data_IF_448982052784
#
_entry.id   IF_448982052784
#
_cell.length_a   1.000
_cell.length_b   1.000
_cell.length_c   1.000
_cell.angle_alpha   90.00
_cell.angle_beta   90.00
_cell.angle_gamma   90.00
#
_symmetry.space_group_name_H-M   'P 1'
#
loop_
_entity.id
_entity.type
_entity.pdbx_description
1 polymer ?
#
# COMPACT_ATOMS: atom_id res chain seq x y z
N UNK A 1 39.54 74.93 -11.29
CA UNK A 1 39.71 74.62 -11.84
C UNK A 1 40.07 72.94 -12.45
N UNK A 2 39.74 72.57 -13.07
CA UNK A 2 39.83 71.03 -13.90
C UNK A 2 40.75 69.96 -13.09
N UNK A 3 40.42 68.77 -12.74
CA UNK A 3 40.09 67.28 -13.81
C UNK A 3 39.63 66.07 -12.57
N UNK A 4 38.72 65.55 -13.61
CA UNK A 4 38.10 64.43 -14.75
C UNK A 4 37.38 63.49 -14.26
N UNK A 5 36.85 62.88 -15.41
CA UNK A 5 36.11 61.52 -15.30
C UNK A 5 36.62 60.30 -14.80
N UNK A 6 36.01 59.50 -13.84
CA UNK A 6 36.29 58.08 -13.96
C UNK A 6 34.88 57.43 -14.42
N UNK A 7 34.48 57.08 -15.56
CA UNK A 7 33.01 56.21 -16.12
C UNK A 7 33.61 54.73 -15.74
N UNK A 8 33.18 53.58 -14.66
CA UNK A 8 33.78 51.86 -15.11
C UNK A 8 32.52 51.54 -13.72
N UNK A 9 32.08 50.20 -14.08
CA UNK A 9 31.43 49.82 -14.94
C UNK A 9 30.55 48.84 -14.79
N UNK A 10 29.16 48.44 -15.02
CA UNK A 10 28.03 47.65 -15.35
C UNK A 10 28.91 45.92 -14.94
N UNK A 11 28.50 45.35 -13.82
CA UNK A 11 28.67 43.93 -13.52
C UNK A 11 27.21 43.61 -13.39
N UNK A 12 26.31 42.76 -14.27
CA UNK A 12 25.31 41.76 -13.93
C UNK A 12 25.86 40.84 -13.68
N UNK A 13 25.38 39.68 -12.87
CA UNK A 13 25.23 38.57 -12.28
C UNK A 13 24.41 38.23 -11.86
N UNK A 14 23.48 37.80 -12.85
CA UNK A 14 22.43 36.88 -13.33
C UNK A 14 22.03 35.89 -11.96
N UNK A 15 20.76 36.37 -11.75
CA UNK A 15 19.63 35.33 -11.10
C UNK A 15 19.83 33.98 -11.24
N UNK A 16 20.76 33.10 -10.74
CA UNK A 16 20.05 32.08 -10.70
C UNK A 16 19.33 31.07 -10.16
N UNK A 17 17.75 31.64 -11.14
CA UNK A 17 16.44 30.49 -9.88
C UNK A 17 16.95 28.88 -10.99
N UNK A 18 17.99 28.36 -9.34
CA UNK A 18 17.13 26.74 -9.87
C UNK A 18 16.03 26.67 -9.48
N UNK A 19 15.27 26.34 -10.81
CA UNK A 19 14.27 25.95 -10.92
C UNK A 19 14.86 24.37 -11.10
N UNK A 20 14.48 23.76 -10.17
CA UNK A 20 14.67 22.09 -10.46
C UNK A 20 13.73 21.70 -10.77
N UNK A 21 13.83 21.76 -12.19
CA UNK A 21 13.12 21.00 -13.21
C UNK A 21 13.40 19.79 -13.00
N UNK A 22 12.12 18.90 -12.76
CA UNK A 22 11.95 17.30 -12.70
C UNK A 22 13.20 16.82 -13.21
N UNK A 23 14.20 16.02 -12.82
CA UNK A 23 14.69 15.29 -13.42
C UNK A 23 14.34 13.89 -14.18
N UNK A 24 14.11 14.04 -15.38
CA UNK A 24 13.42 13.02 -16.12
C UNK A 24 13.92 11.55 -15.35
N UNK A 25 13.19 11.05 -14.25
CA UNK A 25 12.94 9.77 -13.68
C UNK A 25 14.11 8.91 -14.64
N UNK A 26 15.30 8.63 -14.27
CA UNK A 26 16.54 8.10 -14.85
C UNK A 26 15.98 6.64 -14.93
N UNK A 27 15.36 6.80 -16.37
CA UNK A 27 15.43 5.65 -17.34
C UNK A 27 16.46 4.98 -17.66
N UNK A 28 17.39 5.20 -17.45
CA UNK A 28 18.64 5.02 -17.75
C UNK A 28 19.86 4.31 -16.95
N UNK A 29 19.87 4.70 -15.48
CA UNK A 29 20.50 3.76 -14.12
C UNK A 29 20.50 2.01 -14.66
N UNK A 30 20.39 1.97 -15.90
CA UNK A 30 20.46 0.13 -16.10
C UNK A 30 22.03 -0.35 -16.86
N UNK A 31 22.97 0.71 -16.34
CA UNK A 31 24.29 -0.01 -16.73
C UNK A 31 25.35 1.41 -16.05
N UNK A 32 25.74 0.87 -14.64
CA UNK A 32 26.69 1.35 -14.07
C UNK A 32 27.58 0.60 -13.66
N UNK A 33 28.42 0.68 -13.22
CA UNK A 33 29.92 0.09 -12.25
C UNK A 33 28.79 -0.74 -10.48
N UNK A 34 28.44 0.07 -10.42
CA UNK A 34 27.05 -0.11 -8.90
C UNK A 34 25.83 -0.61 -8.82
N UNK A 35 25.45 -0.90 -10.44
CA UNK A 35 24.45 -1.55 -10.23
C UNK A 35 24.37 -3.14 -9.62
N UNK A 36 23.67 -3.36 -8.81
CA UNK A 36 23.59 -5.23 -7.80
C UNK A 36 22.93 -5.91 -9.07
N UNK A 37 23.59 -7.00 -9.10
CA UNK A 37 22.88 -8.02 -10.19
C UNK A 37 21.76 -8.33 -9.75
N UNK A 38 20.72 -8.96 -10.43
CA UNK A 38 19.54 -9.64 -10.01
C UNK A 38 19.80 -11.24 -9.21
N UNK A 39 19.40 -11.16 -8.23
CA UNK A 39 19.02 -12.61 -7.57
C UNK A 39 18.34 -13.10 -7.87
N UNK A 40 18.07 -14.61 -7.98
CA UNK A 40 17.08 -15.45 -7.87
C UNK A 40 16.36 -15.43 -6.30
N UNK A 41 16.67 -14.87 -5.46
CA UNK A 41 15.76 -14.60 -3.88
C UNK A 41 14.65 -13.62 -3.89
N UNK A 42 13.54 -14.22 -3.62
CA UNK A 42 12.38 -13.48 -3.37
C UNK A 42 11.98 -12.21 -3.29
N UNK A 43 12.69 -11.68 -1.95
CA UNK A 43 13.10 -10.24 -1.66
C UNK A 43 14.23 -9.53 -1.83
N UNK A 44 14.28 -9.39 -3.21
CA UNK A 44 15.87 -8.56 -3.53
C UNK A 44 15.30 -7.44 -3.69
N UNK A 45 16.79 -6.47 -3.51
CA UNK A 45 16.71 -4.99 -3.48
C UNK A 45 15.97 -4.33 -4.51
N UNK A 46 15.13 -5.27 -5.49
CA UNK A 46 14.56 -4.44 -6.68
C UNK A 46 14.17 -5.49 -7.54
N UNK A 47 13.30 -5.26 -8.40
CA UNK A 47 12.44 -5.65 -9.57
C UNK A 47 13.06 -4.64 -10.99
N UNK A 48 13.69 -5.28 -11.75
CA UNK A 48 13.48 -4.08 -13.07
C UNK A 48 12.57 -4.22 -13.53
N UNK A 49 11.85 -4.95 -13.80
CA UNK A 49 10.35 -5.24 -14.68
C UNK A 49 9.02 -5.71 -12.95
N UNK A 50 8.34 -5.45 -13.30
CA UNK A 50 6.71 -5.13 -12.76
C UNK A 50 6.38 -6.44 -12.66
N UNK A 51 5.71 -6.69 -11.81
CA UNK A 51 5.02 -8.49 -11.89
C UNK A 51 3.47 -7.85 -11.88
N UNK A 52 2.77 -8.04 -13.20
CA UNK A 52 1.70 -8.49 -13.29
C UNK A 52 0.33 -8.42 -12.88
N UNK A 53 0.79 -9.52 -12.37
CA UNK A 53 -0.15 -10.27 -10.74
C UNK A 53 -0.39 -9.27 -9.84
N UNK A 54 -0.10 -7.79 -9.56
CA UNK A 54 0.17 -6.77 -8.80
C UNK A 54 -0.22 -5.69 -9.41
N UNK A 55 -1.74 -4.75 -8.60
CA UNK A 55 -1.18 -3.42 -9.06
C UNK A 55 0.06 -2.59 -8.47
N UNK A 56 -0.18 -2.12 -10.28
CA UNK A 56 0.90 -0.80 -10.15
C UNK A 56 0.83 0.36 -8.97
N UNK A 57 1.86 0.41 -8.19
CA UNK A 57 1.59 1.48 -7.16
C UNK A 57 1.74 3.09 -7.60
N UNK A 58 0.94 3.25 -8.76
CA UNK A 58 0.95 4.27 -9.51
C UNK A 58 -0.61 5.08 -10.18
N UNK A 59 -0.96 6.21 -9.53
CA UNK A 59 -2.44 6.66 -10.29
C UNK A 59 -2.88 6.34 -8.92
N UNK A 60 -4.50 6.15 -8.97
CA UNK A 60 -5.58 5.66 -8.14
C UNK A 60 -5.88 4.33 -8.17
N UNK A 61 -5.33 3.96 -6.68
CA UNK A 61 -6.07 2.49 -6.66
C UNK A 61 -7.05 2.65 -6.05
N UNK A 62 -8.22 1.52 -6.38
CA UNK A 62 -9.24 1.67 -5.03
C UNK A 62 -8.93 0.31 -4.63
N UNK A 63 -8.96 0.65 -2.82
CA UNK A 63 -8.89 -0.53 -2.03
C UNK A 63 -10.20 -1.13 -1.30
N UNK A 64 -10.86 -2.01 -1.64
CA UNK A 64 -12.06 -2.92 -0.78
C UNK A 64 -11.32 -2.86 0.97
N UNK A 65 -12.20 -2.58 2.08
CA UNK A 65 -12.03 -3.04 3.21
C UNK A 65 -13.68 -4.41 3.58
N UNK A 66 -12.88 -5.07 3.98
CA UNK A 66 -14.20 -6.12 3.99
C UNK A 66 -13.50 -6.72 5.89
N UNK A 67 -14.84 -6.17 6.30
CA UNK A 67 -14.16 -6.52 8.23
C UNK A 67 -15.38 -8.22 8.06
N UNK A 68 -14.54 -9.35 8.92
CA UNK A 68 -14.93 -10.40 9.15
C UNK A 68 -15.06 -10.20 10.71
N UNK A 69 -16.25 -10.79 10.94
CA UNK A 69 -16.48 -11.45 12.04
C UNK A 69 -16.71 -13.37 12.67
N UNK A 70 -16.65 -13.66 13.40
CA UNK A 70 -16.25 -14.85 13.26
C UNK A 70 -17.45 -16.09 14.32
N UNK A 71 -17.61 -17.16 14.49
CA UNK A 71 -18.38 -17.60 15.63
C UNK A 71 -18.31 -17.71 16.95
N UNK A 72 -19.09 -17.21 17.36
CA UNK A 72 -18.47 -16.92 19.24
C UNK A 72 -17.66 -16.08 19.63
N UNK A 73 -17.53 -14.77 18.65
CA UNK A 73 -17.51 -13.25 18.92
C UNK A 73 -18.67 -12.36 17.96
N UNK A 74 -18.68 -11.13 19.19
CA UNK A 74 -19.91 -10.53 18.56
C UNK A 74 -18.79 -9.25 18.17
N UNK A 75 -18.84 -8.68 17.27
CA UNK A 75 -18.01 -7.17 17.01
C UNK A 75 -18.88 -6.23 17.72
N UNK A 76 -17.81 -5.41 18.43
CA UNK A 76 -18.31 -3.84 19.47
C UNK A 76 -18.58 -3.13 18.70
N UNK A 77 -17.96 -3.03 17.25
CA UNK A 77 -17.35 -1.33 16.87
C UNK A 77 -17.95 -1.63 15.24
N UNK A 78 -18.70 -1.14 14.26
CA UNK A 78 -19.16 -1.27 13.15
C UNK A 78 -17.50 -0.77 11.97
N UNK A 79 -17.87 -1.56 10.46
CA UNK A 79 -16.56 -1.13 9.77
C UNK A 79 -16.27 0.09 9.64
N UNK A 80 -16.96 0.91 9.54
CA UNK A 80 -16.67 2.78 9.76
C UNK A 80 -16.43 3.22 10.50
N UNK A 81 -16.49 2.76 11.78
CA UNK A 81 -15.50 3.14 13.25
C UNK A 81 -14.32 2.56 13.21
N UNK A 82 -14.07 1.71 12.43
CA UNK A 82 -12.64 0.78 13.00
C UNK A 82 -11.93 1.43 11.88
N UNK A 83 -12.30 1.99 10.33
CA UNK A 83 -12.04 2.33 9.43
C UNK A 83 -11.78 3.61 9.23
N UNK A 84 -11.87 4.66 10.69
CA UNK A 84 -11.51 6.13 11.10
C UNK A 84 -9.82 6.14 11.17
N UNK A 85 -9.79 5.03 12.41
CA UNK A 85 -8.18 4.57 12.90
C UNK A 85 -7.31 4.78 11.64
N UNK A 86 -7.67 4.39 10.67
CA UNK A 86 -6.39 4.55 9.26
C UNK A 86 -6.95 5.31 8.56
N UNK A 87 -8.05 5.71 8.05
CA UNK A 87 -8.02 6.92 6.77
C UNK A 87 -8.87 7.77 7.37
N UNK A 88 -7.97 9.30 6.82
CA UNK A 88 -7.78 8.86 5.51
C UNK A 88 -6.15 9.32 5.64
N UNK A 89 -5.29 9.04 7.23
CA UNK A 89 -4.09 8.83 7.36
C UNK A 89 -2.94 8.13 6.32
N UNK A 90 -3.63 7.04 6.41
CA UNK A 90 -3.05 5.85 4.98
C UNK A 90 -3.20 6.24 3.61
N UNK A 91 -4.41 6.71 2.93
CA UNK A 91 -4.26 7.46 2.15
C UNK A 91 -3.45 8.80 1.95
N UNK A 92 -3.48 9.79 2.99
CA UNK A 92 -2.69 10.81 2.97
C UNK A 92 -0.58 10.49 2.84
N UNK A 93 -0.60 9.34 3.39
CA UNK A 93 0.91 9.04 3.38
C UNK A 93 1.25 8.23 2.04
N UNK A 94 0.83 7.97 1.25
CA UNK A 94 0.67 7.33 0.33
C UNK A 94 0.78 8.08 -0.62
N UNK A 95 -0.05 9.16 -0.41
CA UNK A 95 0.15 10.29 -1.72
C UNK A 95 0.97 11.06 -1.43
N UNK A 96 1.36 11.73 0.00
CA UNK A 96 3.00 12.08 0.23
C UNK A 96 4.22 11.43 -0.15
N UNK A 97 4.25 10.03 0.11
CA UNK A 97 5.45 9.31 0.11
C UNK A 97 5.72 9.19 -1.57
N UNK A 98 4.54 8.85 -2.17
CA UNK A 98 4.72 8.92 -3.62
C UNK A 98 5.18 10.54 -4.46
N UNK A 99 4.90 11.42 -3.60
CA UNK A 99 5.04 12.70 -4.34
C UNK A 99 3.95 12.88 -4.94
N UNK A 100 2.47 12.70 -4.32
CA UNK A 100 1.34 12.69 -5.46
C UNK A 100 1.09 11.84 -6.97
N UNK A 101 1.97 11.00 -6.61
CA UNK A 101 2.05 9.83 -7.93
C UNK A 101 1.03 8.69 -7.99
N UNK A 102 0.72 8.54 -5.99
CA UNK A 102 -0.31 7.31 -5.92
C UNK A 102 -1.21 7.68 -4.83
N UNK A 103 -2.18 7.30 -4.98
CA UNK A 103 -3.19 7.54 -4.17
C UNK A 103 -4.34 6.31 -4.03
N UNK A 104 -4.75 6.03 -2.77
CA UNK A 104 -4.73 4.60 -2.19
C UNK A 104 -6.41 5.38 -1.39
N UNK A 105 -7.75 4.84 -2.28
CA UNK A 105 -9.05 4.92 -2.02
C UNK A 105 -9.48 3.95 -1.30
N UNK A 106 -9.85 3.98 -0.08
CA UNK A 106 -10.69 3.39 0.97
C UNK A 106 -12.06 2.82 0.43
N UNK A 107 -12.93 2.30 0.07
CA UNK A 107 -14.12 1.68 0.24
C UNK A 107 -14.45 0.78 1.04
N UNK A 108 -14.79 1.03 2.28
CA UNK A 108 -15.52 0.44 3.23
C UNK A 108 -16.70 -0.67 2.89
N UNK A 109 -16.90 -1.86 3.07
CA UNK A 109 -18.04 -2.35 3.16
C UNK A 109 -18.75 -2.62 4.08
N UNK A 110 -19.94 -1.99 3.60
CA UNK A 110 -21.01 -2.11 4.80
C UNK A 110 -21.14 -3.68 5.87
N UNK A 111 -21.15 -3.41 7.23
CA UNK A 111 -21.56 -4.33 7.46
C UNK A 111 -20.40 -5.58 8.20
N UNK A 112 -20.84 -6.46 8.69
CA UNK A 112 -19.57 -7.64 9.02
C UNK A 112 -19.94 -8.49 8.11
N UNK A 113 -18.77 -9.35 7.47
CA UNK A 113 -18.86 -10.46 6.24
C UNK A 113 -18.77 -11.87 7.85
N UNK A 114 -19.72 -12.73 7.89
CA UNK A 114 -19.60 -13.29 8.75
C UNK A 114 -18.75 -14.80 8.08
N UNK A 115 -17.56 -14.80 9.00
CA UNK A 115 -17.34 -16.30 8.69
C UNK A 115 -17.41 -17.58 9.07
N UNK A 116 -17.32 -18.62 8.31
CA UNK A 116 -18.20 -20.17 8.72
C UNK A 116 -17.78 -20.53 9.47
N UNK A 117 -16.49 -20.57 10.17
CA UNK A 117 -15.40 -20.86 11.64
C UNK A 117 -14.83 -20.05 12.47
N UNK A 118 -15.23 -20.45 13.71
CA UNK A 118 -14.06 -19.50 15.06
C UNK A 118 -13.09 -19.11 14.51
N UNK A 119 -12.83 -18.12 14.64
CA UNK A 119 -10.70 -17.04 14.38
C UNK A 119 -10.04 -18.72 14.79
N UNK A 120 -10.20 -19.25 16.18
CA UNK A 120 -8.79 -20.30 16.35
C UNK A 120 -8.83 -21.44 15.80
N UNK A 121 -10.02 -21.78 14.65
CA UNK A 121 -9.44 -22.57 13.73
C UNK A 121 -9.06 -22.63 11.71
N UNK A 122 -8.98 -21.22 12.29
CA UNK A 122 -7.57 -20.77 11.35
C UNK A 122 -6.13 -20.28 11.69
N UNK A 123 -5.77 -20.47 12.90
CA UNK A 123 -4.62 -20.34 13.80
C UNK A 123 -4.23 -18.92 13.26
N UNK A 124 -4.40 -17.87 13.53
CA UNK A 124 -4.21 -16.63 12.82
C UNK A 124 -2.84 -16.34 14.28
N UNK A 125 -2.11 -16.43 13.25
CA UNK A 125 -0.82 -15.80 14.51
C UNK A 125 0.52 -15.09 13.71
N UNK A 126 1.12 -14.57 14.75
CA UNK A 126 2.35 -14.51 13.86
C UNK A 126 3.23 -15.23 12.60
N UNK A 127 3.52 -16.05 12.56
CA UNK A 127 4.12 -17.28 11.87
C UNK A 127 2.73 -18.03 11.42
N UNK A 128 2.36 -17.73 10.87
CA UNK A 128 1.10 -17.88 10.13
C UNK A 128 1.02 -19.22 9.21
N UNK A 129 0.80 -20.52 9.81
CA UNK A 129 0.88 -22.00 8.29
C UNK A 129 0.25 -21.55 7.54
N UNK A 130 0.91 -22.10 6.23
CA UNK A 130 -0.02 -22.06 5.16
C UNK A 130 -1.14 -22.90 4.79
N UNK A 131 -1.21 -23.73 5.55
CA UNK A 131 -3.01 -24.47 5.82
C UNK A 131 -3.76 -23.33 6.44
N UNK A 132 -3.58 -22.98 7.58
CA UNK A 132 -4.37 -22.24 7.69
C UNK A 132 -4.76 -20.67 7.36
N UNK A 133 -3.82 -20.33 6.89
CA UNK A 133 -3.85 -19.23 5.99
C UNK A 133 -4.79 -19.40 4.88
N UNK A 134 -4.19 -20.10 4.13
CA UNK A 134 -4.93 -20.27 2.95
C UNK A 134 -6.46 -20.48 2.91
N UNK A 135 -6.58 -21.04 4.31
CA UNK A 135 -8.30 -22.13 4.14
C UNK A 135 -8.99 -20.29 4.69
N UNK A 136 -8.30 -19.89 5.44
CA UNK A 136 -8.74 -18.17 5.70
C UNK A 136 -8.99 -17.79 4.63
N UNK A 137 -8.27 -17.55 4.11
CA UNK A 137 -8.23 -16.46 2.37
C UNK A 137 -9.32 -17.04 1.56
N UNK A 138 -9.27 -18.72 2.03
CA UNK A 138 -10.49 -18.74 0.63
C UNK A 138 -12.03 -18.75 1.06
N UNK A 139 -12.02 -19.06 2.43
CA UNK A 139 -13.80 -18.90 3.27
C UNK A 139 -13.54 -17.22 3.14
N UNK A 140 -13.00 -16.32 3.32
CA UNK A 140 -13.21 -14.99 3.50
C UNK A 140 -13.69 -14.56 2.11
N UNK A 141 -12.79 -14.78 1.54
CA UNK A 141 -12.83 -14.51 0.24
C UNK A 141 -14.78 -14.92 -0.63
N UNK A 142 -15.07 -16.35 -0.01
CA UNK A 142 -16.34 -16.63 -0.75
C UNK A 142 -17.16 -16.48 0.20
N UNK A 143 -16.88 -16.11 1.55
CA UNK A 143 -17.69 -15.33 2.36
C UNK A 143 -18.79 -13.77 1.99
N UNK A 144 -17.24 -13.02 1.25
CA UNK A 144 -18.00 -12.13 1.06
C UNK A 144 -18.28 -11.34 -0.78
N UNK A 145 -17.88 -12.68 -1.49
CA UNK A 145 -18.04 -12.30 -2.66
C UNK A 145 -19.89 -12.44 -3.01
N UNK A 146 -20.57 -13.21 -2.51
CA UNK A 146 -22.07 -12.42 -2.90
C UNK A 146 -22.89 -11.45 -2.16
N UNK A 147 -21.79 -9.97 -1.78
CA UNK A 147 -21.68 -8.56 -1.52
C UNK A 147 -20.99 -8.13 -1.82
N UNK A 148 -19.88 -8.46 -2.69
CA UNK A 148 -18.81 -7.69 -3.05
C UNK A 148 -18.44 -7.86 -4.22
N UNK A 149 -18.03 -6.93 -5.49
CA UNK A 149 -17.78 -7.10 -6.89
C UNK A 149 -16.36 -7.43 -6.46
N UNK A 150 -15.33 -7.93 -6.37
CA UNK A 150 -13.87 -7.87 -6.68
C UNK A 150 -13.52 -7.34 -7.59
N UNK A 151 -13.79 -7.28 -8.68
CA UNK A 151 -13.87 -6.82 -10.11
C UNK A 151 -13.65 -5.17 -10.05
N UNK A 152 -14.09 -4.54 -8.69
CA UNK A 152 -14.07 -3.02 -9.37
C UNK A 152 -13.09 -2.47 -8.21
N UNK A 153 -12.19 -2.94 -7.70
CA UNK A 153 -11.23 -2.85 -6.71
C UNK A 153 -9.70 -3.38 -7.02
N UNK A 154 -8.64 -2.81 -7.33
CA UNK A 154 -7.06 -3.03 -7.28
C UNK A 154 -6.31 -3.91 -6.14
N UNK A 155 -7.18 -3.36 -4.65
CA UNK A 155 -6.30 -3.91 -3.96
C UNK A 155 -7.46 -4.70 -2.46
N UNK A 156 -7.69 -5.56 -2.17
CA UNK A 156 -8.70 -6.03 -0.78
C UNK A 156 -8.30 -6.28 0.18
N UNK A 157 -8.35 -5.58 1.30
CA UNK A 157 -8.00 -5.84 2.60
C UNK A 157 -9.15 -6.50 3.78
N UNK A 158 -8.66 -7.66 4.09
CA UNK A 158 -9.26 -8.80 4.80
C UNK A 158 -9.21 -8.41 6.30
N UNK A 159 -10.13 -7.62 6.94
CA UNK A 159 -9.80 -7.39 8.24
C UNK A 159 -10.80 -8.27 9.01
N UNK A 160 -9.60 -8.94 10.01
CA UNK A 160 -10.58 -9.73 11.58
C UNK A 160 -10.56 -8.47 12.29
N UNK A 161 -12.10 -8.76 12.89
CA UNK A 161 -12.44 -8.59 13.93
C UNK A 161 -11.23 -8.67 15.24
N UNK A 162 -10.73 -7.50 15.63
CA UNK A 162 -9.58 -7.44 16.49
C UNK A 162 -10.25 -8.24 18.07
N UNK A 163 -10.93 -8.26 18.08
CA UNK A 163 -11.96 -8.72 19.81
C UNK A 163 -11.93 -10.47 19.48
N UNK A 164 -11.94 -10.55 18.75
CA UNK A 164 -12.53 -12.26 18.44
C UNK A 164 -11.49 -13.22 18.61
N UNK A 165 -11.47 -14.11 19.93
CA UNK A 165 -10.88 -14.95 20.48
C UNK A 165 -9.67 -16.01 19.49
N UNK A 166 -8.81 -15.83 19.41
CA UNK A 166 -7.75 -16.33 18.87
C UNK A 166 -7.23 -15.73 17.37
N UNK A 167 -7.42 -14.48 17.35
CA UNK A 167 -7.21 -13.37 16.71
C UNK A 167 -6.10 -12.80 17.25
N UNK A 168 -4.84 -12.91 16.61
CA UNK A 168 -3.03 -12.16 17.40
C UNK A 168 -3.21 -10.92 16.48
N UNK A 169 -3.26 -9.91 17.01
CA UNK A 169 -3.08 -8.63 16.85
C UNK A 169 -1.73 -7.84 15.81
N UNK A 170 -0.57 -8.66 16.66
CA UNK A 170 0.88 -8.89 15.67
C UNK A 170 0.83 -9.77 14.61
N UNK A 171 -0.61 -10.17 13.96
CA UNK A 171 -0.14 -11.28 12.79
C UNK A 171 -0.68 -10.45 11.79
N UNK A 172 0.07 -9.38 11.54
CA UNK A 172 -0.14 -8.73 9.93
C UNK A 172 1.08 -9.15 9.43
N UNK A 173 0.54 -9.95 8.26
CA UNK A 173 1.45 -10.21 7.16
C UNK A 173 0.68 -9.60 5.85
N UNK A 174 1.62 -9.25 5.37
CA UNK A 174 1.70 -8.86 3.35
C UNK A 174 1.91 -10.33 2.63
N UNK A 175 0.35 -10.71 2.52
CA UNK A 175 0.37 -11.98 1.31
C UNK A 175 0.88 -12.08 0.06
N UNK A 176 2.17 -12.62 -0.69
CA UNK A 176 2.13 -12.71 -2.08
C UNK A 176 1.16 -14.04 -1.81
N UNK A 177 0.28 -14.69 -2.58
CA UNK A 177 -0.21 -15.68 -3.06
C UNK A 177 0.74 -16.47 -3.85
N UNK A 178 0.63 -17.95 -3.36
CA UNK A 178 1.72 -18.59 -3.90
C UNK A 178 1.16 -19.02 -5.36
N UNK A 179 -0.21 -18.72 -5.97
CA UNK A 179 -0.81 -18.80 -7.12
C UNK A 179 -1.62 -17.73 -7.12
N UNK A 180 -1.47 -16.83 -8.31
CA UNK A 180 -2.85 -15.84 -8.31
C UNK A 180 -4.41 -16.42 -8.08
#
# INVERSE_FOLDING_TARGET
MRFGAATTAFLALVSGALVLAPAPALAGLRSGPCVLPRTGVHHSEGLDTWNTAYPRPAGRLDAVLVYLSFPGATPHATPRELSRDYFPATTDFYERASYGRLRLVPHVRAGWVRMPRPASAYAIERDWGDGGRSAYLRDALAAADPGTDFSKYDVVYLVADPDAPGVNSDATKVVNLGTP
#
